data_IF_786163877424
#
_entry.id   IF_786163877424
#
_cell.length_a   1.000
_cell.length_b   1.000
_cell.length_c   1.000
_cell.angle_alpha   90.00
_cell.angle_beta   90.00
_cell.angle_gamma   90.00
#
_symmetry.space_group_name_H-M   'P 1'
#
loop_
_entity.id
_entity.type
_entity.pdbx_description
1 polymer ?
#
# COMPACT_ATOMS: atom_id res chain seq x y z
N UNK A 1 12.51 23.08 5.11
CA UNK A 1 11.80 23.66 4.17
C UNK A 1 10.87 23.92 3.77
N UNK A 2 9.78 24.44 3.31
CA UNK A 2 8.68 23.95 2.62
C UNK A 2 8.97 24.79 1.34
N UNK A 3 8.20 24.48 0.53
CA UNK A 3 8.19 24.97 -1.11
C UNK A 3 6.93 25.10 -1.42
N UNK A 4 7.09 25.94 -2.22
CA UNK A 4 5.23 25.77 -3.09
C UNK A 4 5.42 25.15 -4.29
N UNK A 5 4.18 24.59 -4.71
CA UNK A 5 4.05 23.72 -6.29
C UNK A 5 2.63 24.03 -6.72
N UNK A 6 3.03 24.86 -7.87
CA UNK A 6 1.84 25.35 -8.97
C UNK A 6 1.91 24.75 -10.25
N UNK A 7 0.63 23.48 -10.09
CA UNK A 7 0.32 22.74 -11.20
C UNK A 7 -1.05 23.26 -11.59
N UNK A 8 -0.91 23.51 -12.83
CA UNK A 8 -1.91 23.46 -14.17
C UNK A 8 -2.46 22.32 -14.66
N UNK A 9 -3.80 22.31 -14.10
CA UNK A 9 -4.66 21.35 -14.48
C UNK A 9 -6.26 21.20 -14.74
N UNK A 10 -7.09 20.39 -15.23
CA UNK A 10 -8.23 20.53 -15.33
C UNK A 10 -9.11 20.88 -14.06
N UNK A 11 -10.03 21.59 -14.26
CA UNK A 11 -10.78 21.76 -13.04
C UNK A 11 -11.53 20.67 -12.47
N UNK A 12 -12.27 20.11 -13.30
CA UNK A 12 -12.97 18.81 -13.22
C UNK A 12 -12.33 17.83 -12.63
N UNK A 13 -10.94 17.35 -13.19
CA UNK A 13 -9.84 16.34 -12.63
C UNK A 13 -9.72 17.04 -10.98
N UNK A 14 -9.24 17.91 -10.97
CA UNK A 14 -8.90 18.68 -9.55
C UNK A 14 -10.09 18.55 -8.72
N UNK A 15 -11.07 18.68 -9.01
CA UNK A 15 -12.01 18.35 -7.82
C UNK A 15 -12.30 17.47 -7.52
N UNK A 16 -12.54 16.33 -8.46
CA UNK A 16 -12.83 14.63 -8.46
C UNK A 16 -11.66 14.12 -7.61
N UNK A 17 -10.25 14.58 -7.55
CA UNK A 17 -9.29 14.11 -6.98
C UNK A 17 -9.21 14.79 -5.33
N UNK A 18 -9.85 15.65 -5.27
CA UNK A 18 -10.30 16.60 -3.91
C UNK A 18 -11.47 15.64 -3.55
N UNK A 19 -12.43 15.12 -4.05
CA UNK A 19 -13.19 14.76 -3.43
C UNK A 19 -12.57 13.17 -3.15
N UNK A 20 -12.40 12.11 -3.77
CA UNK A 20 -12.16 11.48 -3.49
C UNK A 20 -10.23 11.25 -2.33
N UNK A 21 -9.53 12.20 -2.77
CA UNK A 21 -9.03 11.87 -1.32
C UNK A 21 -9.21 12.50 0.14
N UNK A 22 -10.74 13.45 0.38
CA UNK A 22 -11.33 13.80 1.17
C UNK A 22 -12.49 12.12 1.88
N UNK A 23 -12.41 11.53 0.59
CA UNK A 23 -13.42 10.15 1.45
C UNK A 23 -12.94 9.26 2.08
N UNK A 24 -10.89 9.59 1.67
CA UNK A 24 -10.00 8.45 2.24
C UNK A 24 -9.50 9.39 3.57
N UNK A 25 -10.32 10.47 3.76
CA UNK A 25 -9.66 11.17 4.96
C UNK A 25 -8.47 11.79 4.70
N UNK A 26 -8.13 11.94 4.04
CA UNK A 26 -6.93 12.61 3.13
C UNK A 26 -6.55 14.04 3.13
N UNK A 27 -6.19 15.13 2.67
CA UNK A 27 -5.86 16.50 2.25
C UNK A 27 -5.75 16.16 0.55
N UNK A 28 -5.85 16.35 -0.38
CA UNK A 28 -5.26 16.41 -1.96
C UNK A 28 -3.87 16.58 -1.44
N UNK A 29 -3.74 17.29 -0.96
CA UNK A 29 -1.93 18.20 -0.71
C UNK A 29 -1.05 16.95 -0.36
N UNK A 30 -1.68 15.84 0.63
CA UNK A 30 -1.07 15.03 1.47
C UNK A 30 -0.94 13.77 0.44
N UNK A 31 -1.90 13.45 -0.46
CA UNK A 31 -1.90 12.91 -2.18
C UNK A 31 -0.42 12.86 -2.90
N UNK A 32 -0.59 14.46 -3.06
CA UNK A 32 0.59 14.96 -4.22
C UNK A 32 1.66 14.64 -3.47
N UNK A 33 2.06 15.05 -2.15
CA UNK A 33 3.20 14.78 -1.55
C UNK A 33 4.04 13.79 -1.61
N UNK A 34 2.95 12.68 -1.22
CA UNK A 34 3.21 10.86 -0.92
C UNK A 34 3.66 10.56 -2.77
N UNK A 35 2.60 11.08 -3.43
CA UNK A 35 3.22 10.54 -4.89
C UNK A 35 4.59 11.01 -5.25
N UNK A 36 4.83 12.22 -5.10
CA UNK A 36 6.37 13.14 -4.86
C UNK A 36 7.40 11.98 -4.88
N UNK A 37 7.42 11.69 -3.34
CA UNK A 37 8.48 11.06 -2.41
C UNK A 37 8.39 9.44 -3.11
N UNK A 38 7.41 9.15 -3.39
CA UNK A 38 7.27 7.83 -4.56
C UNK A 38 7.99 7.76 -5.79
N UNK A 39 7.66 8.68 -6.30
CA UNK A 39 8.26 9.14 -7.65
C UNK A 39 10.32 9.37 -7.39
N UNK A 40 10.39 9.85 -5.96
CA UNK A 40 11.75 9.99 -6.02
C UNK A 40 12.44 8.95 -5.07
N UNK A 41 11.84 8.11 -4.61
CA UNK A 41 11.87 6.60 -3.83
C UNK A 41 12.34 5.85 -5.32
N UNK A 42 11.57 5.13 -6.15
CA UNK A 42 11.24 4.35 -7.09
C UNK A 42 12.35 4.70 -8.56
N UNK A 43 12.16 6.26 -8.57
CA UNK A 43 13.29 6.03 -9.62
C UNK A 43 12.44 6.31 -10.90
N UNK A 44 11.44 5.79 -10.91
CA UNK A 44 10.54 5.83 -12.25
C UNK A 44 8.84 6.11 -12.00
N UNK A 45 8.19 6.26 -12.75
CA UNK A 45 6.67 6.69 -12.98
C UNK A 45 5.99 5.38 -13.71
N UNK A 46 5.34 4.54 -13.18
CA UNK A 46 4.66 3.32 -14.44
C UNK A 46 3.17 3.91 -14.00
N UNK A 47 3.06 4.02 -15.74
CA UNK A 47 1.48 4.32 -15.81
C UNK A 47 1.39 2.71 -16.81
N UNK A 48 0.14 2.29 -16.17
CA UNK A 48 -0.62 0.48 -16.29
C UNK A 48 -1.56 0.50 -15.33
N UNK A 49 -2.53 0.22 -16.47
CA UNK A 49 -3.96 0.09 -15.92
C UNK A 49 -4.13 -1.26 -14.97
N UNK A 50 -2.55 -2.20 -14.71
CA UNK A 50 -3.11 -3.44 -14.34
C UNK A 50 -2.07 -2.80 -12.62
N UNK A 51 -2.31 -2.95 -11.78
CA UNK A 51 -2.19 -2.83 -10.28
C UNK A 51 -0.65 -3.38 -10.55
N UNK A 52 0.38 -3.41 -9.88
CA UNK A 52 1.64 -3.80 -9.87
C UNK A 52 2.25 -3.47 -8.06
N UNK A 53 2.98 -5.01 -7.86
CA UNK A 53 2.98 -5.13 -6.51
C UNK A 53 3.76 -4.00 -6.00
N UNK A 54 4.31 -3.43 -4.83
CA UNK A 54 4.85 -2.15 -4.10
C UNK A 54 6.46 -3.49 -3.93
N UNK A 55 7.85 -2.55 -4.28
CA UNK A 55 9.22 -3.60 -3.45
C UNK A 55 8.60 -4.01 -2.48
N UNK A 56 8.04 -3.31 -1.76
CA UNK A 56 7.98 -3.72 0.12
C UNK A 56 6.93 -4.60 0.08
N UNK A 57 5.89 -4.60 -0.89
CA UNK A 57 4.98 -6.26 -0.66
C UNK A 57 6.01 -7.38 -1.19
N UNK A 58 6.51 -7.09 -2.86
CA UNK A 58 7.36 -8.36 -3.13
C UNK A 58 8.41 -8.87 -2.36
N UNK A 59 9.06 -8.20 -1.12
CA UNK A 59 10.14 -8.29 -0.32
C UNK A 59 9.38 -8.85 0.83
N UNK A 60 7.96 -8.50 1.05
CA UNK A 60 7.51 -9.38 2.46
C UNK A 60 6.73 -10.79 1.44
N UNK A 61 6.42 -11.28 0.38
CA UNK A 61 5.84 -12.06 0.34
C UNK A 61 7.07 -12.79 -0.57
N UNK A 62 7.82 -12.61 -0.74
CA UNK A 62 9.71 -13.33 -1.11
C UNK A 62 9.61 -14.18 0.15
N UNK A 63 9.67 -13.66 1.45
CA UNK A 63 9.90 -14.09 2.81
C UNK A 63 8.82 -15.37 3.02
N UNK A 64 7.36 -15.21 2.63
CA UNK A 64 6.25 -15.52 2.58
C UNK A 64 6.53 -17.11 1.88
N UNK A 65 6.55 -16.49 0.68
CA UNK A 65 7.10 -17.76 0.01
C UNK A 65 8.56 -19.03 0.70
N UNK A 66 9.26 -18.46 0.77
CA UNK A 66 10.92 -19.13 1.75
C UNK A 66 10.15 -19.59 2.69
N UNK A 67 9.73 -19.36 3.28
CA UNK A 67 8.78 -19.81 4.46
C UNK A 67 7.78 -21.47 4.22
N UNK A 68 6.98 -20.65 3.32
CA UNK A 68 6.33 -21.61 2.85
C UNK A 68 6.92 -22.83 2.01
N UNK A 69 7.95 -22.79 1.55
CA UNK A 69 8.44 -23.94 0.57
C UNK A 69 9.78 -24.70 2.16
N UNK A 70 10.33 -24.25 3.23
CA UNK A 70 10.66 -24.87 4.21
C UNK A 70 9.94 -25.13 4.98
N UNK A 71 9.02 -24.77 5.32
CA UNK A 71 7.98 -25.44 6.62
C UNK A 71 8.07 -24.70 7.81
N UNK A 72 8.89 -23.15 7.44
CA UNK A 72 8.84 -22.05 8.60
C UNK A 72 7.88 -20.99 8.55
N UNK A 73 7.55 -20.72 10.06
CA UNK A 73 6.73 -19.84 10.01
C UNK A 73 5.17 -20.16 9.69
N UNK A 74 5.04 -20.98 10.10
CA UNK A 74 3.78 -21.78 9.55
C UNK A 74 2.67 -22.05 11.17
N UNK A 75 1.46 -21.23 10.89
CA UNK A 75 0.67 -22.01 11.90
C UNK A 75 0.08 -23.24 12.06
N UNK A 76 0.13 -23.76 12.95
CA UNK A 76 -0.29 -25.41 13.06
C UNK A 76 -1.62 -25.45 11.91
N UNK A 77 -2.41 -26.66 11.53
CA UNK A 77 -3.29 -27.24 11.11
C UNK A 77 -4.38 -26.69 11.99
N UNK A 78 -5.19 -26.65 12.11
CA UNK A 78 -6.54 -26.22 12.98
C UNK A 78 -8.28 -27.04 12.66
N UNK A 79 -8.66 -27.67 13.18
CA UNK A 79 -9.88 -28.02 13.47
C UNK A 79 -11.07 -27.75 13.41
N UNK A 80 -11.13 -26.45 13.65
CA UNK A 80 -12.38 -25.62 13.93
C UNK A 80 -11.54 -24.40 13.95
N UNK A 81 -12.52 -23.25 13.40
CA UNK A 81 -12.57 -22.09 13.53
C UNK A 81 -12.14 -21.45 15.04
N UNK A 82 -12.80 -22.03 16.51
CA UNK A 82 -12.64 -21.84 17.65
C UNK A 82 -10.94 -22.16 17.75
N UNK A 83 -10.08 -23.04 17.40
CA UNK A 83 -9.45 -23.54 17.79
C UNK A 83 -7.72 -22.44 16.95
N UNK A 84 -8.62 -22.23 15.81
CA UNK A 84 -7.74 -20.96 15.08
C UNK A 84 -7.65 -19.62 15.99
N UNK A 85 -8.97 -19.19 16.76
CA UNK A 85 -9.26 -17.90 17.08
C UNK A 85 -8.24 -18.14 18.55
N UNK A 86 -8.38 -19.12 19.40
CA UNK A 86 -7.53 -19.29 20.15
C UNK A 86 -6.19 -19.08 20.04
N UNK A 87 -5.42 -19.53 18.72
CA UNK A 87 -3.90 -19.14 18.30
C UNK A 87 -3.54 -18.11 18.48
N UNK A 88 -4.70 -16.86 17.71
CA UNK A 88 -4.42 -15.87 17.50
C UNK A 88 -4.62 -14.75 18.50
N UNK A 89 -5.43 -14.84 19.17
CA UNK A 89 -5.62 -14.17 20.67
C UNK A 89 -4.77 -14.57 22.11
N UNK A 90 -3.93 -15.65 21.53
CA UNK A 90 -2.73 -16.01 22.63
C UNK A 90 -1.83 -14.98 22.93
N UNK A 91 -1.06 -14.49 23.75
CA UNK A 91 -0.29 -13.76 24.44
C UNK A 91 1.24 -14.03 23.88
#
# INVERSE_FOLDING_TARGET
MKTVLSIKTDRDVKKQAQMLAAELGLPLSTVVNASLKEFVRARSITFSAIPRMTKRLEKILGRVEKDLKTGKNLSPEFRSAEEAMRYLDAP
#
